data_IF_146211240118
#
_entry.id   IF_146211240118
#
_cell.length_a   1.000
_cell.length_b   1.000
_cell.length_c   1.000
_cell.angle_alpha   90.00
_cell.angle_beta   90.00
_cell.angle_gamma   90.00
#
_symmetry.space_group_name_H-M   'P 1'
#
loop_
_entity.id
_entity.type
_entity.pdbx_description
1 polymer ?
#
# COMPACT_ATOMS: atom_id res chain seq x y z
N UNK A 1 10.64 21.80 3.88
CA UNK A 1 10.21 22.23 2.67
C UNK A 1 10.13 21.16 1.94
N UNK A 2 11.74 20.71 1.71
CA UNK A 2 11.88 19.60 0.16
C UNK A 2 11.14 18.39 0.70
N UNK A 3 11.49 18.08 1.83
CA UNK A 3 10.44 16.40 1.92
C UNK A 3 9.21 16.35 1.60
N UNK A 4 7.79 17.56 2.13
CA UNK A 4 7.18 17.73 2.27
C UNK A 4 6.78 17.84 0.86
N UNK A 5 7.67 18.88 -0.30
CA UNK A 5 7.12 19.03 -1.43
C UNK A 5 6.95 17.58 -2.08
N UNK A 6 7.82 16.96 -1.96
CA UNK A 6 7.92 15.45 -2.47
C UNK A 6 7.20 14.42 -2.52
N UNK A 7 6.27 14.41 -0.98
CA UNK A 7 5.56 13.71 0.29
C UNK A 7 4.18 14.13 -0.62
N UNK A 8 4.03 15.54 -1.17
CA UNK A 8 3.00 16.67 -1.76
C UNK A 8 2.67 15.78 -3.47
N UNK A 9 3.43 16.12 -4.07
CA UNK A 9 3.70 15.06 -5.52
C UNK A 9 3.45 14.32 -5.32
N UNK A 10 4.28 13.37 -4.50
CA UNK A 10 3.57 11.59 -4.45
C UNK A 10 2.33 11.33 -4.17
N UNK A 11 1.60 12.20 -3.11
CA UNK A 11 0.29 11.83 -2.85
C UNK A 11 -0.84 12.47 -4.25
N UNK A 12 -0.07 13.43 -4.82
CA UNK A 12 -1.16 13.77 -5.77
C UNK A 12 -1.06 12.70 -7.18
N UNK A 13 0.58 12.08 -7.37
CA UNK A 13 1.12 11.23 -8.41
C UNK A 13 0.48 9.89 -8.11
N UNK A 14 0.30 9.35 -6.71
CA UNK A 14 -0.64 8.20 -6.33
C UNK A 14 -2.14 8.53 -6.64
N UNK A 15 -2.84 9.71 -6.75
CA UNK A 15 -3.86 9.67 -6.94
C UNK A 15 -4.00 9.87 -8.59
N UNK A 16 -3.55 10.31 -9.64
CA UNK A 16 -3.46 9.74 -10.86
C UNK A 16 -3.59 8.54 -11.27
N UNK A 17 -2.32 7.91 -10.67
CA UNK A 17 -1.26 6.73 -11.28
C UNK A 17 -3.10 5.88 -10.79
N UNK A 18 -3.52 5.73 -9.66
CA UNK A 18 -4.66 4.77 -9.41
C UNK A 18 -5.92 5.50 -10.34
N UNK A 19 -6.32 6.45 -10.40
CA UNK A 19 -7.25 6.75 -11.37
C UNK A 19 -7.39 7.08 -13.25
N UNK A 20 -6.15 6.96 -13.46
CA UNK A 20 -5.71 7.26 -14.97
C UNK A 20 -4.64 6.33 -15.54
N UNK A 21 -4.12 5.48 -14.81
CA UNK A 21 -3.17 4.01 -14.97
C UNK A 21 -3.26 3.15 -13.92
N UNK A 22 -4.20 1.94 -14.02
CA UNK A 22 -4.85 1.58 -12.98
C UNK A 22 -3.80 -0.50 -13.90
N UNK A 23 -3.46 -0.10 -14.65
CA UNK A 23 -2.88 -0.98 -15.54
C UNK A 23 -1.35 -0.95 -14.68
N UNK A 24 -0.86 -0.24 -14.75
CA UNK A 24 0.71 0.30 -14.65
C UNK A 24 0.67 0.10 -12.45
N UNK A 25 -0.34 0.17 -12.14
CA UNK A 25 -0.60 -0.06 -10.27
C UNK A 25 -0.47 -1.42 -10.62
N UNK A 26 -1.61 -1.94 -11.11
CA UNK A 26 -1.67 -3.60 -11.76
C UNK A 26 -0.05 -3.97 -11.37
N UNK A 27 0.79 -3.50 -12.14
CA UNK A 27 2.32 -4.22 -13.03
C UNK A 27 2.68 -4.26 -11.80
N UNK A 28 2.69 -2.70 -11.19
CA UNK A 28 3.91 -2.89 -10.28
C UNK A 28 3.45 -3.75 -8.74
N UNK A 29 2.03 -3.35 -8.83
CA UNK A 29 1.72 -4.55 -7.54
C UNK A 29 1.67 -5.90 -7.72
N UNK A 30 2.36 -6.23 -8.85
CA UNK A 30 3.06 -8.30 -9.16
C UNK A 30 4.17 -7.89 -9.13
N UNK A 31 4.80 -6.75 -9.11
CA UNK A 31 6.78 -6.67 -9.04
C UNK A 31 6.93 -6.11 -7.81
N UNK A 32 5.91 -6.24 -6.40
CA UNK A 32 5.69 -5.41 -5.53
C UNK A 32 6.26 -6.84 -4.42
N UNK A 33 7.14 -6.93 -3.79
CA UNK A 33 7.62 -7.48 -3.02
C UNK A 33 7.66 -7.13 -0.99
N UNK A 34 7.61 -8.09 -0.50
CA UNK A 34 7.50 -8.16 0.97
C UNK A 34 6.27 -8.14 1.52
N UNK A 35 6.17 -7.18 2.56
CA UNK A 35 4.97 -7.01 3.30
C UNK A 35 5.09 -6.03 4.34
N UNK A 36 3.72 -5.47 4.99
CA UNK A 36 3.75 -4.28 5.95
C UNK A 36 4.22 -4.44 6.93
N UNK A 37 5.68 -4.07 7.49
CA UNK A 37 5.95 -3.95 9.10
C UNK A 37 5.24 -3.29 9.87
N UNK A 38 4.15 -2.45 9.66
CA UNK A 38 3.40 -1.96 11.04
C UNK A 38 4.29 -0.51 11.22
N UNK A 39 5.42 -0.25 10.50
CA UNK A 39 6.31 0.83 10.56
C UNK A 39 5.39 2.48 11.01
N UNK A 40 4.35 2.44 10.35
CA UNK A 40 3.57 3.51 10.26
C UNK A 40 3.81 5.23 9.08
N UNK A 41 4.71 4.95 8.88
CA UNK A 41 5.47 5.93 7.40
C UNK A 41 4.78 6.32 6.60
N UNK A 42 3.83 5.73 5.86
CA UNK A 42 2.81 5.78 4.73
C UNK A 42 1.30 6.63 5.48
N UNK A 43 1.13 6.31 6.73
CA UNK A 43 0.02 7.16 7.84
C UNK A 43 0.55 8.66 7.85
N UNK A 44 2.20 8.45 8.09
CA UNK A 44 2.52 10.11 8.31
C UNK A 44 3.29 10.95 7.48
N UNK A 45 3.22 10.54 6.07
CA UNK A 45 3.17 11.36 4.73
C UNK A 45 2.55 12.66 4.68
N UNK A 46 3.18 13.87 4.83
CA UNK A 46 2.10 15.65 4.64
C UNK A 46 1.43 15.43 6.24
N UNK A 47 0.90 14.70 6.77
CA UNK A 47 -0.07 14.79 8.12
C UNK A 47 -0.07 13.46 8.77
N UNK A 48 -0.51 13.63 10.10
CA UNK A 48 -0.59 12.44 10.89
C UNK A 48 -1.68 11.77 10.75
N UNK A 49 -2.19 10.15 10.11
CA UNK A 49 -3.34 10.06 9.84
C UNK A 49 -4.09 9.94 10.87
N UNK A 50 -5.57 9.96 11.40
CA UNK A 50 -6.23 9.84 12.47
C UNK A 50 -6.51 8.46 12.68
N UNK A 51 -6.01 7.42 11.62
CA UNK A 51 -6.30 6.34 12.28
C UNK A 51 -5.34 5.47 12.25
N UNK A 52 -3.49 6.07 12.29
CA UNK A 52 -2.71 6.03 13.33
C UNK A 52 -2.85 5.38 14.51
N UNK A 53 -2.31 4.31 15.31
CA UNK A 53 -2.45 4.38 16.34
C UNK A 53 -1.21 3.41 16.68
N UNK A 54 -0.58 4.27 17.54
CA UNK A 54 1.26 3.62 17.86
C UNK A 54 1.35 2.87 19.30
N UNK A 55 1.92 1.53 19.54
CA UNK A 55 2.08 1.20 20.31
C UNK A 55 3.26 1.40 20.95
N UNK A 56 3.08 1.16 22.16
CA UNK A 56 4.08 1.86 23.77
C UNK A 56 5.73 1.21 22.78
N UNK A 57 5.65 0.42 22.48
CA UNK A 57 6.73 -0.41 21.12
C UNK A 57 7.55 0.30 20.06
N UNK A 58 6.79 1.53 19.81
CA UNK A 58 6.88 2.42 18.49
C UNK A 58 6.33 1.80 17.39
N UNK A 59 5.63 0.72 17.52
CA UNK A 59 4.42 0.01 16.21
C UNK A 59 4.03 1.04 15.72
N UNK A 60 3.55 0.97 14.43
CA UNK A 60 2.36 1.89 13.87
C UNK A 60 1.64 0.62 13.20
N UNK A 61 0.16 0.88 14.02
CA UNK A 61 -0.91 0.29 13.29
C UNK A 61 -1.63 1.21 12.76
N UNK A 62 -2.40 0.61 11.54
CA UNK A 62 -3.05 0.90 10.67
C UNK A 62 -4.83 0.95 11.41
N UNK A 63 -5.62 1.84 11.80
CA UNK A 63 -6.46 0.88 12.59
C UNK A 63 -7.80 0.54 11.54
N UNK A 64 -7.82 1.08 10.35
CA UNK A 64 -8.86 0.67 9.54
C UNK A 64 -8.01 -0.31 8.22
N UNK A 65 -6.74 -1.27 8.22
CA UNK A 65 -5.80 -1.67 7.57
C UNK A 65 -6.89 -2.52 6.59
N UNK A 66 -8.13 -3.28 6.77
CA UNK A 66 -8.65 -4.08 6.09
C UNK A 66 -9.69 -2.83 5.42
N UNK A 67 -9.74 -1.60 5.54
CA UNK A 67 -10.80 -0.90 5.06
C UNK A 67 -10.02 0.20 4.09
N UNK A 68 -8.54 0.16 4.06
CA UNK A 68 -7.78 1.14 3.37
C UNK A 68 -8.39 2.01 2.34
N UNK A 69 -8.70 3.45 1.95
CA UNK A 69 -8.52 3.85 0.83
C UNK A 69 -7.84 3.48 -0.18
N UNK A 70 -8.72 3.79 -1.10
CA UNK A 70 -7.56 2.95 -2.53
C UNK A 70 -5.97 3.45 -2.72
N UNK A 71 -5.67 4.80 -2.45
CA UNK A 71 -4.87 5.55 -2.34
C UNK A 71 -3.43 4.81 -1.29
N UNK A 72 -4.20 4.54 0.28
CA UNK A 72 -3.45 3.62 1.11
C UNK A 72 -3.70 2.29 1.05
N UNK A 73 -4.27 2.00 0.35
CA UNK A 73 -4.01 0.18 -0.05
C UNK A 73 -2.89 -0.33 -1.09
N UNK A 74 -3.14 0.78 -1.74
CA UNK A 74 -2.24 0.65 -3.09
C UNK A 74 -0.47 0.99 -2.99
N UNK A 75 -0.54 1.71 -1.73
CA UNK A 75 0.94 2.23 -1.32
C UNK A 75 1.87 0.86 -0.81
N UNK A 76 3.16 1.17 -1.17
CA UNK A 76 3.40 1.97 -2.03
C UNK A 76 3.34 1.12 -3.61
N UNK A 77 3.49 2.19 -4.55
CA UNK A 77 2.86 1.84 -5.63
C UNK A 77 4.23 1.77 -6.38
N UNK A 78 5.31 2.56 -6.19
CA UNK A 78 6.88 1.65 -7.21
C UNK A 78 7.49 2.76 -5.91
N UNK A 79 8.94 2.28 -6.40
CA UNK A 79 9.64 3.22 -5.65
C UNK A 79 9.79 4.43 -5.42
N UNK A 80 9.59 5.25 -6.20
CA UNK A 80 9.13 6.44 -5.57
C UNK A 80 8.13 6.61 -4.61
N UNK A 81 7.60 6.20 -4.71
CA UNK A 81 6.57 5.55 -3.07
C UNK A 81 7.62 5.86 -1.76
N UNK A 82 8.49 4.61 -1.86
CA UNK A 82 9.69 4.47 -1.16
C UNK A 82 10.30 5.60 -1.06
N UNK A 83 10.69 6.16 -1.76
CA UNK A 83 11.49 7.83 -1.16
C UNK A 83 10.77 8.83 -0.78
N UNK A 84 9.48 8.92 -0.47
CA UNK A 84 8.55 9.34 0.11
C UNK A 84 8.80 9.26 1.95
N UNK A 85 9.62 8.26 1.92
CA UNK A 85 9.61 7.70 3.09
C UNK A 85 10.82 7.14 3.78
N UNK A 86 11.68 8.03 3.03
CA UNK A 86 13.17 7.73 3.32
C UNK A 86 13.59 6.74 2.90
N UNK A 87 12.94 5.44 2.29
CA UNK A 87 12.86 4.12 2.21
C UNK A 87 12.75 3.10 3.47
N UNK A 88 12.23 3.99 4.48
CA UNK A 88 12.03 3.05 5.91
C UNK A 88 10.93 2.19 5.78
N UNK A 89 11.13 1.09 4.70
CA UNK A 89 9.33 0.18 4.65
C UNK A 89 10.40 -0.83 4.06
N UNK A 90 9.20 -1.80 4.48
CA UNK A 90 10.04 -3.50 3.94
C UNK A 90 9.46 -3.63 2.58
N UNK A 91 8.83 -2.92 1.99
CA UNK A 91 8.53 -2.97 0.25
C UNK A 91 9.66 -2.97 -0.27
N UNK A 92 9.80 -3.99 -1.18
CA UNK A 92 10.69 -3.59 -2.80
C UNK A 92 10.10 -4.16 -4.11
N UNK A 93 10.74 -3.94 -4.78
CA UNK A 93 10.15 -3.83 -6.31
C UNK A 93 11.62 -5.04 -7.03
N UNK A 94 10.89 -5.81 -7.72
CA UNK A 94 12.00 -6.64 -8.26
C UNK A 94 11.94 -6.03 -10.19
N UNK A 95 12.77 -6.32 -10.54
CA UNK A 95 13.45 -5.70 -12.43
C UNK A 95 12.49 -7.09 -12.57
N UNK A 96 11.34 -6.55 -13.60
CA UNK A 96 11.12 -7.04 -14.79
C UNK A 96 11.53 -8.84 -14.94
N UNK A 97 13.01 -8.50 -15.24
CA UNK A 97 13.84 -9.50 -15.49
C UNK A 97 13.36 -10.94 -14.78
N UNK A 98 13.60 -10.63 -13.61
CA UNK A 98 13.83 -11.33 -12.25
C UNK A 98 12.32 -12.39 -12.45
N UNK A 99 11.14 -11.40 -13.08
CA UNK A 99 9.80 -12.14 -13.00
C UNK A 99 9.41 -12.99 -14.14
N UNK A 100 10.84 -13.19 -14.90
CA UNK A 100 10.89 -14.17 -16.09
C UNK A 100 11.79 -15.96 -15.51
N UNK A 101 13.06 -15.27 -14.88
CA UNK A 101 13.01 -16.10 -14.31
C UNK A 101 12.46 -17.50 -13.28
N UNK A 102 11.49 -16.62 -12.34
CA UNK A 102 11.11 -17.00 -11.66
C UNK A 102 9.44 -18.09 -12.53
N UNK A 103 9.25 -17.44 -13.59
CA UNK A 103 8.02 -18.28 -14.68
C UNK A 103 9.16 -19.48 -14.96
N UNK A 104 10.02 -19.35 -15.42
CA UNK A 104 10.94 -20.70 -15.72
C UNK A 104 11.02 -21.69 -14.61
N UNK A 105 11.16 -21.28 -13.77
CA UNK A 105 11.56 -22.21 -12.56
C UNK A 105 10.42 -22.52 -11.94
N UNK A 106 9.00 -22.28 -12.20
CA UNK A 106 7.83 -22.81 -11.80
C UNK A 106 7.55 -24.15 -12.66
N UNK A 107 7.85 -24.10 -13.51
CA UNK A 107 7.72 -25.81 -14.69
C UNK A 107 7.01 -26.63 -13.92
N UNK A 108 7.08 -27.03 -13.00
CA UNK A 108 7.08 -28.42 -12.06
C UNK A 108 6.04 -28.35 -10.90
N UNK A 109 5.01 -27.84 -10.71
CA UNK A 109 4.16 -28.48 -9.73
C UNK A 109 2.41 -28.10 -9.79
N UNK A 110 1.74 -29.13 -10.00
CA UNK A 110 0.57 -29.58 -9.89
C UNK A 110 -0.76 -28.58 -9.52
N UNK A 111 -1.78 -29.29 -10.08
CA UNK A 111 -2.79 -28.25 -10.48
C UNK A 111 -3.81 -27.78 -9.04
N UNK A 112 -4.12 -26.95 -8.93
CA UNK A 112 -4.59 -26.29 -7.48
C UNK A 112 -5.00 -24.87 -7.56
N UNK A 113 -5.53 -23.83 -8.63
CA UNK A 113 -5.29 -22.82 -7.66
C UNK A 113 -6.58 -22.51 -6.98
N UNK A 114 -5.63 -21.65 -5.94
CA UNK A 114 -7.21 -20.95 -4.73
C UNK A 114 -7.14 -19.70 -6.13
N UNK A 115 -8.38 -19.20 -6.02
CA UNK A 115 -8.74 -18.18 -6.97
C UNK A 115 -8.23 -16.96 -5.88
N UNK A 116 -7.53 -16.50 -6.15
CA UNK A 116 -6.78 -15.41 -5.81
C UNK A 116 -7.82 -14.33 -6.32
N UNK A 117 -8.67 -13.51 -5.76
CA UNK A 117 -9.68 -12.88 -6.03
C UNK A 117 -8.27 -11.34 -6.35
N UNK A 118 -9.08 -10.79 -8.23
CA UNK A 118 -8.12 -10.15 -8.71
C UNK A 118 -7.69 -9.24 -7.85
N UNK A 119 -6.40 -8.84 -7.58
CA UNK A 119 -5.73 -8.28 -6.77
C UNK A 119 -6.35 -6.30 -6.98
N UNK A 120 -7.01 -6.26 -8.30
CA UNK A 120 -7.54 -5.17 -8.51
C UNK A 120 -9.25 -4.98 -7.70
N UNK A 121 -9.71 -5.87 -7.33
CA UNK A 121 -10.98 -5.60 -6.51
C UNK A 121 -10.72 -4.84 -4.90
N UNK A 122 -9.44 -5.53 -4.39
CA UNK A 122 -9.03 -4.30 -3.26
C UNK A 122 -8.42 -2.87 -3.01
N UNK A 123 -8.56 -2.85 -4.63
CA UNK A 123 -7.61 -1.05 -4.92
C UNK A 123 -8.52 -0.48 -4.87
N UNK A 124 -9.88 -0.36 -5.27
CA UNK A 124 -10.96 -0.06 -5.89
C UNK A 124 -12.12 0.46 -4.66
N UNK A 125 -12.44 -0.63 -4.27
CA UNK A 125 -13.25 -0.24 -2.70
C UNK A 125 -13.26 0.64 -2.19
N UNK A 126 -13.52 1.90 -2.09
CA UNK A 126 -13.65 2.76 -1.26
C UNK A 126 -14.82 3.14 -0.61
N UNK A 127 -14.96 2.56 1.01
CA UNK A 127 -15.81 2.83 1.98
C UNK A 127 -16.33 4.03 2.22
N UNK A 128 -17.47 4.49 2.24
CA UNK A 128 -18.09 5.95 2.47
C UNK A 128 -17.09 6.06 4.16
N UNK A 129 -17.07 7.79 3.99
CA UNK A 129 -16.82 8.38 4.99
C UNK A 129 -17.36 8.10 6.44
N UNK A 130 -18.69 7.89 6.32
CA UNK A 130 -19.21 7.73 7.58
C UNK A 130 -18.67 6.13 8.59
N UNK A 131 -18.68 5.48 7.54
CA UNK A 131 -17.92 3.71 7.86
C UNK A 131 -17.01 3.77 8.37
N UNK A 132 -16.18 4.81 7.77
CA UNK A 132 -14.54 5.36 8.57
C UNK A 132 -14.47 5.77 9.72
N UNK A 133 -15.44 7.10 9.62
CA UNK A 133 -15.46 7.57 10.98
C UNK A 133 -16.00 6.91 11.98
N UNK A 134 -17.16 6.02 11.96
CA UNK A 134 -17.55 4.81 12.82
C UNK A 134 -16.35 4.47 13.55
N UNK A 135 -15.38 3.43 12.66
CA UNK A 135 -14.02 2.65 12.63
C UNK A 135 -13.13 3.63 13.73
N UNK A 136 -13.33 4.78 13.44
CA UNK A 136 -12.25 5.95 13.96
C UNK A 136 -12.66 5.93 15.61
N UNK A 137 -14.32 6.08 15.26
CA UNK A 137 -14.47 6.42 16.92
C UNK A 137 -14.39 5.41 17.62
N UNK A 138 -15.06 3.82 17.30
CA UNK A 138 -14.86 2.69 17.71
C UNK A 138 -13.23 2.90 18.67
N UNK A 139 -12.51 2.43 17.33
CA UNK A 139 -11.21 2.12 18.00
C UNK A 139 -10.31 3.50 18.68
N UNK A 140 -10.95 4.76 19.23
CA UNK A 140 -10.71 5.65 20.22
C UNK A 140 -10.87 5.21 21.94
N UNK A 141 -12.12 4.41 21.60
CA UNK A 141 -12.84 3.74 22.54
C UNK A 141 -12.25 2.72 23.30
N UNK A 142 -10.72 1.82 22.64
CA UNK A 142 -10.56 0.62 22.56
C UNK A 142 -9.32 1.68 23.50
#
# INVERSE_FOLDING_TARGET
MKKQLRQMKGKIRRYVLLRFRPDYVEQQAQLRQGECNQCGNCCEILFKCPFLVRGEDGAGVCSIYEDRPGQCAAFPVDEACLAEVDFDCTFEFSDPGDLLVTIEQAGEADNGTPELAPPSERLTQTRPITTLLFHHFINRLR
#
